data_IF_920234947651
#
_entry.id   IF_920234947651
#
_cell.length_a   1.000
_cell.length_b   1.000
_cell.length_c   1.000
_cell.angle_alpha   90.00
_cell.angle_beta   90.00
_cell.angle_gamma   90.00
#
_symmetry.space_group_name_H-M   'P 1'
#
loop_
_entity.id
_entity.type
_entity.pdbx_description
1 polymer ?
#
# COMPACT_ATOMS: atom_id res chain seq x y z
N UNK A 1 -19.13 -32.54 -22.13
CA UNK A 1 -20.46 -31.80 -21.77
C UNK A 1 -19.68 -30.37 -22.06
N UNK A 2 -18.29 -29.94 -21.42
CA UNK A 2 -17.82 -28.58 -21.68
C UNK A 2 -17.87 -28.01 -23.24
N UNK A 3 -17.65 -28.91 -24.47
CA UNK A 3 -17.13 -28.52 -25.19
C UNK A 3 -18.36 -28.22 -26.20
N UNK A 4 -19.76 -28.37 -25.84
CA UNK A 4 -20.79 -28.24 -26.41
C UNK A 4 -21.21 -26.97 -26.07
N UNK A 5 -21.38 -26.32 -24.65
CA UNK A 5 -21.69 -24.84 -24.51
C UNK A 5 -20.75 -23.94 -25.39
N UNK A 6 -19.35 -24.00 -25.11
CA UNK A 6 -18.15 -23.19 -26.13
C UNK A 6 -18.73 -22.86 -27.39
N UNK A 7 -19.25 -24.30 -28.25
CA UNK A 7 -19.65 -24.50 -29.68
C UNK A 7 -20.93 -23.17 -29.74
N UNK A 8 -21.96 -23.63 -29.14
CA UNK A 8 -23.50 -23.22 -28.91
C UNK A 8 -22.76 -21.12 -28.67
N UNK A 9 -22.20 -21.30 -27.50
CA UNK A 9 -22.14 -19.67 -27.10
C UNK A 9 -21.29 -19.12 -28.53
N UNK A 10 -19.92 -19.61 -28.95
CA UNK A 10 -19.46 -19.30 -30.59
C UNK A 10 -20.58 -19.03 -31.34
N UNK A 11 -21.24 -20.25 -32.05
CA UNK A 11 -21.98 -19.71 -33.22
C UNK A 11 -22.73 -18.57 -32.39
N UNK A 12 -23.64 -18.58 -31.51
CA UNK A 12 -24.61 -17.62 -30.72
C UNK A 12 -23.95 -15.80 -31.13
N UNK A 13 -22.82 -16.03 -30.81
CA UNK A 13 -22.02 -14.78 -30.59
C UNK A 13 -21.50 -14.23 -32.27
N UNK A 14 -21.16 -15.35 -33.02
CA UNK A 14 -21.09 -15.38 -34.73
C UNK A 14 -22.48 -14.93 -35.02
N UNK A 15 -23.38 -15.65 -35.04
CA UNK A 15 -24.67 -15.59 -35.54
C UNK A 15 -25.41 -13.91 -35.58
N UNK A 16 -25.36 -13.43 -34.45
CA UNK A 16 -25.37 -11.92 -33.77
C UNK A 16 -24.51 -10.93 -34.77
N UNK A 17 -23.21 -11.26 -34.86
CA UNK A 17 -22.34 -10.98 -35.58
C UNK A 17 -22.71 -10.45 -36.88
N UNK A 18 -22.96 -11.44 -37.43
CA UNK A 18 -23.72 -11.73 -38.88
C UNK A 18 -24.93 -11.16 -39.20
N UNK A 19 -25.84 -11.26 -38.56
CA UNK A 19 -26.89 -10.44 -38.37
C UNK A 19 -27.49 -9.50 -38.78
N UNK A 20 -26.57 -8.39 -37.88
CA UNK A 20 -26.36 -7.34 -38.51
C UNK A 20 -25.59 -6.67 -39.14
N UNK A 21 -25.84 -7.19 -40.71
CA UNK A 21 -24.96 -7.55 -41.95
C UNK A 21 -24.95 -5.72 -42.16
N UNK A 22 -25.35 -4.55 -41.68
CA UNK A 22 -25.11 -3.47 -41.38
C UNK A 22 -24.25 -2.94 -40.12
N UNK A 23 -23.35 -3.12 -40.15
CA UNK A 23 -22.16 -2.47 -39.09
C UNK A 23 -22.38 -1.10 -39.32
N UNK A 24 -23.03 -0.71 -38.36
CA UNK A 24 -22.74 1.06 -38.09
C UNK A 24 -21.76 1.09 -37.14
N UNK A 25 -20.41 1.67 -38.63
CA UNK A 25 -19.68 1.67 -37.80
C UNK A 25 -19.15 2.45 -36.62
N UNK A 26 -19.77 3.20 -36.37
CA UNK A 26 -20.27 3.79 -35.07
C UNK A 26 -20.41 3.46 -34.23
N UNK A 27 -21.31 2.55 -33.85
CA UNK A 27 -21.59 1.58 -32.78
C UNK A 27 -20.58 0.22 -32.71
N UNK A 28 -19.66 0.40 -33.14
CA UNK A 28 -18.42 -0.57 -33.14
C UNK A 28 -17.44 -0.39 -32.54
N UNK A 29 -17.20 1.01 -32.98
CA UNK A 29 -15.89 2.22 -32.55
C UNK A 29 -16.75 2.46 -31.22
N UNK A 30 -17.71 2.77 -30.35
CA UNK A 30 -18.24 3.15 -29.21
C UNK A 30 -18.41 1.56 -28.62
N UNK A 31 -18.21 0.61 -29.18
CA UNK A 31 -18.09 -0.80 -28.29
C UNK A 31 -16.72 -0.72 -27.84
N UNK A 32 -15.83 -0.57 -28.65
CA UNK A 32 -14.34 -0.91 -28.85
C UNK A 32 -14.24 0.33 -27.39
N UNK A 33 -13.94 1.36 -28.11
CA UNK A 33 -13.36 2.84 -27.43
C UNK A 33 -14.14 3.06 -26.52
N UNK A 34 -15.10 2.56 -26.27
CA UNK A 34 -15.76 3.23 -25.01
C UNK A 34 -14.86 2.11 -23.45
N UNK A 35 -14.82 0.87 -23.59
CA UNK A 35 -13.63 0.57 -22.86
C UNK A 35 -12.48 0.65 -22.39
N UNK A 36 -11.68 1.02 -23.95
CA UNK A 36 -10.66 1.47 -24.11
C UNK A 36 -9.99 2.71 -22.91
N UNK A 37 -11.04 3.73 -23.54
CA UNK A 37 -11.53 5.38 -23.09
C UNK A 37 -11.39 5.15 -21.58
N UNK A 38 -12.07 4.35 -20.97
CA UNK A 38 -12.77 3.75 -19.74
C UNK A 38 -11.39 3.43 -18.89
N UNK A 39 -11.00 2.39 -19.29
CA UNK A 39 -9.53 1.88 -18.59
C UNK A 39 -8.88 3.04 -18.51
N UNK A 40 -8.49 3.77 -19.71
CA UNK A 40 -6.94 4.69 -19.98
C UNK A 40 -7.44 5.77 -19.16
N UNK A 41 -8.43 6.12 -18.95
CA UNK A 41 -9.34 7.34 -17.70
C UNK A 41 -9.15 6.72 -16.46
N UNK A 42 -9.52 5.77 -16.10
CA UNK A 42 -9.20 4.98 -14.72
C UNK A 42 -7.72 4.76 -14.47
N UNK A 43 -7.10 4.18 -15.26
CA UNK A 43 -5.61 3.88 -15.24
C UNK A 43 -4.88 5.14 -15.16
N UNK A 44 -4.94 6.14 -15.70
CA UNK A 44 -4.43 7.62 -15.27
C UNK A 44 -5.16 8.38 -14.37
N UNK A 45 -6.51 7.74 -13.59
CA UNK A 45 -6.86 8.34 -12.67
C UNK A 45 -6.17 7.93 -11.18
N UNK A 46 -5.49 6.38 -11.37
CA UNK A 46 -5.30 5.92 -10.56
C UNK A 46 -3.69 5.14 -10.24
N UNK A 47 -2.98 5.85 -11.68
CA UNK A 47 -1.45 5.99 -11.46
C UNK A 47 -0.89 7.56 -11.16
N UNK A 48 -1.84 8.18 -11.17
CA UNK A 48 -1.55 9.84 -10.09
C UNK A 48 -1.93 9.49 -8.65
N UNK A 49 -2.25 8.47 -8.47
CA UNK A 49 -3.27 8.26 -7.10
C UNK A 49 -1.68 7.52 -6.41
N UNK A 50 -1.03 7.12 -6.80
CA UNK A 50 -0.14 6.46 -5.56
C UNK A 50 0.25 7.56 -4.80
N UNK A 51 -0.75 7.11 -3.62
CA UNK A 51 -0.62 8.14 -1.85
C UNK A 51 0.62 8.35 -1.62
N UNK A 52 1.27 9.10 -2.20
CA UNK A 52 2.77 9.83 -1.93
C UNK A 52 2.70 10.98 -0.29
N UNK A 53 3.52 11.19 0.10
CA UNK A 53 3.59 11.91 1.16
C UNK A 53 2.46 11.57 2.50
N UNK A 54 2.48 10.42 2.80
CA UNK A 54 1.02 10.16 3.76
C UNK A 54 1.62 10.43 5.42
N UNK A 55 0.76 11.64 5.68
CA UNK A 55 1.25 11.99 7.64
C UNK A 55 1.28 11.08 7.96
N UNK A 56 2.56 11.11 8.72
CA UNK A 56 2.93 9.53 9.84
C UNK A 56 2.92 10.62 10.85
N UNK A 57 2.53 10.24 12.23
CA UNK A 57 2.90 10.33 13.26
C UNK A 57 4.01 9.28 13.97
N UNK A 58 4.69 9.65 15.12
CA UNK A 58 5.39 8.40 14.84
C UNK A 58 5.59 8.75 17.01
N UNK A 59 5.53 7.63 17.30
CA UNK A 59 5.43 7.68 18.95
C UNK A 59 7.03 6.52 19.71
N UNK A 60 7.79 7.06 19.71
CA UNK A 60 8.85 5.97 20.02
C UNK A 60 9.27 6.12 21.70
N UNK A 61 9.11 5.18 21.72
CA UNK A 61 9.13 4.78 23.70
C UNK A 61 10.49 4.11 23.87
N UNK A 62 11.74 3.95 22.38
CA UNK A 62 12.57 3.59 22.80
C UNK A 62 14.17 4.57 22.74
N UNK A 63 13.99 5.57 21.69
CA UNK A 63 14.79 6.53 21.70
C UNK A 63 15.89 5.84 21.23
N UNK A 64 16.37 4.91 20.90
CA UNK A 64 17.72 4.12 20.45
C UNK A 64 18.25 4.53 18.94
N UNK A 65 19.41 3.99 19.06
CA UNK A 65 19.71 4.16 17.16
C UNK A 65 18.85 3.85 16.28
N UNK A 66 18.24 2.84 16.23
CA UNK A 66 17.90 1.64 15.76
C UNK A 66 16.34 2.07 15.21
N UNK A 67 15.66 2.63 16.61
CA UNK A 67 14.15 3.60 16.54
C UNK A 67 14.90 4.31 15.58
N UNK A 68 16.01 5.58 15.78
CA UNK A 68 15.81 6.31 15.25
C UNK A 68 16.44 6.16 13.69
N UNK A 69 16.85 4.77 13.17
CA UNK A 69 17.24 4.20 11.76
C UNK A 69 15.76 4.03 11.53
N UNK A 70 15.01 3.08 12.00
CA UNK A 70 13.75 3.30 11.65
C UNK A 70 12.70 4.44 10.88
N UNK A 71 12.69 5.56 11.74
CA UNK A 71 12.18 6.25 11.84
C UNK A 71 12.55 7.38 10.69
N UNK A 72 13.88 7.32 10.39
CA UNK A 72 14.73 8.05 8.84
C UNK A 72 14.45 6.96 7.42
N UNK A 73 13.99 6.11 7.89
CA UNK A 73 13.61 5.13 6.63
C UNK A 73 12.16 5.77 6.23
N UNK A 74 11.15 5.81 7.41
CA UNK A 74 10.03 6.61 7.32
C UNK A 74 10.29 7.78 6.23
N UNK A 75 11.07 8.55 6.86
CA UNK A 75 11.27 9.78 6.34
C UNK A 75 11.63 9.91 5.53
N UNK A 76 12.45 9.27 4.32
CA UNK A 76 12.79 9.13 3.51
C UNK A 76 12.20 8.53 2.53
N UNK A 77 11.43 8.01 2.62
CA UNK A 77 10.29 7.36 1.81
C UNK A 77 9.23 8.29 1.20
N UNK A 78 9.41 8.38 -0.14
CA UNK A 78 8.68 8.81 -1.13
C UNK A 78 6.81 8.53 -0.44
N UNK A 79 6.60 7.49 0.49
CA UNK A 79 5.31 6.84 0.77
C UNK A 79 4.93 8.16 2.18
N UNK A 80 5.74 8.42 2.69
CA UNK A 80 5.46 8.81 3.95
C UNK A 80 6.03 10.31 3.96
N UNK A 81 5.32 11.13 5.13
CA UNK A 81 6.24 12.36 5.63
C UNK A 81 6.18 12.31 7.03
N UNK A 82 6.79 12.53 7.85
CA UNK A 82 6.98 11.96 9.54
C UNK A 82 6.55 13.50 9.75
N UNK A 83 5.31 13.85 9.89
CA UNK A 83 4.72 15.30 10.74
C UNK A 83 5.25 15.72 11.84
N UNK A 84 5.22 14.65 13.02
CA UNK A 84 5.12 14.81 14.25
C UNK A 84 5.97 13.46 15.13
N UNK A 85 6.75 13.96 16.01
CA UNK A 85 7.01 12.90 16.97
C UNK A 85 6.47 13.06 18.62
N UNK A 86 6.09 12.11 19.31
CA UNK A 86 5.23 11.78 20.04
C UNK A 86 5.66 11.09 21.16
N UNK A 87 5.38 10.84 22.53
CA UNK A 87 6.12 10.44 24.00
C UNK A 87 4.74 9.55 24.06
N UNK A 88 3.69 9.73 23.56
CA UNK A 88 2.48 8.82 24.53
C UNK A 88 1.78 8.18 23.46
N UNK A 89 1.28 7.03 23.13
CA UNK A 89 0.31 6.24 22.65
C UNK A 89 -0.73 7.44 22.67
N UNK A 90 -1.78 8.19 23.77
CA UNK A 90 -2.37 9.21 23.28
C UNK A 90 -2.57 10.47 22.64
N UNK A 91 -1.11 10.99 22.92
CA UNK A 91 -0.88 11.98 21.36
C UNK A 91 -1.11 11.77 20.10
N UNK A 92 -0.54 10.58 20.04
CA UNK A 92 -0.51 9.49 18.53
C UNK A 92 -1.51 9.34 17.93
N UNK A 93 -2.46 8.90 18.71
CA UNK A 93 -4.16 9.04 18.55
C UNK A 93 -4.64 10.11 18.64
N UNK A 94 -5.03 11.14 19.44
CA UNK A 94 -5.35 12.31 19.21
C UNK A 94 -4.98 13.25 17.92
N UNK A 95 -3.25 13.08 17.85
CA UNK A 95 -3.38 13.57 16.70
C UNK A 95 -3.66 13.18 14.95
N UNK A 96 -4.26 11.60 15.24
CA UNK A 96 -4.79 11.05 14.32
C UNK A 96 -6.09 11.01 14.21
N UNK A 97 -6.96 11.42 15.31
CA UNK A 97 -7.90 11.62 15.30
C UNK A 97 -8.03 13.16 15.28
N UNK A 98 -7.51 14.23 15.03
CA UNK A 98 -7.25 15.71 14.81
C UNK A 98 -7.25 15.64 13.01
N UNK A 99 -7.21 14.60 12.48
CA UNK A 99 -6.42 14.74 10.70
C UNK A 99 -4.62 15.59 10.53
N UNK A 100 -3.84 15.73 12.19
CA UNK A 100 -2.76 15.89 11.88
C UNK A 100 -1.85 14.78 11.18
N UNK A 101 -1.90 13.29 11.54
CA UNK A 101 -1.36 12.82 10.98
C UNK A 101 -2.70 11.27 10.19
N UNK A 102 -2.44 10.55 9.57
CA UNK A 102 -3.55 9.53 8.57
C UNK A 102 -2.54 8.23 9.14
N UNK A 103 -1.67 7.98 9.50
CA UNK A 103 -1.10 6.65 10.40
C UNK A 103 -0.34 7.58 11.38
N UNK A 104 -0.25 6.43 12.39
CA UNK A 104 0.43 6.24 13.61
C UNK A 104 1.21 5.17 13.38
N UNK A 105 2.70 5.24 14.29
CA UNK A 105 3.61 4.19 14.10
C UNK A 105 4.28 4.29 15.85
N UNK A 106 4.15 3.19 16.24
CA UNK A 106 4.60 3.23 17.57
C UNK A 106 5.70 2.23 17.61
N UNK A 107 6.88 2.91 18.25
CA UNK A 107 7.55 1.74 18.39
C UNK A 107 8.50 1.19 19.96
N UNK A 108 7.71 0.06 20.04
CA UNK A 108 7.80 -0.42 21.65
C UNK A 108 9.28 -0.22 21.88
N UNK A 109 9.12 -0.56 23.49
CA UNK A 109 10.40 -0.08 24.21
C UNK A 109 11.59 -1.55 24.11
N UNK A 110 10.97 -2.54 23.43
CA UNK A 110 12.00 -3.81 23.10
C UNK A 110 12.66 -3.95 22.00
N UNK A 111 12.43 -3.41 21.22
CA UNK A 111 12.69 -3.33 19.91
C UNK A 111 14.57 -3.63 19.05
N UNK A 112 14.88 -3.15 19.94
CA UNK A 112 16.51 -2.63 19.88
C UNK A 112 16.81 -4.23 20.61
N UNK A 113 16.56 -5.15 21.62
CA UNK A 113 16.71 -6.58 22.21
C UNK A 113 16.14 -7.31 21.09
N UNK A 114 14.98 -7.17 20.51
CA UNK A 114 14.42 -8.40 19.76
C UNK A 114 15.01 -8.25 18.45
N UNK A 115 15.63 -6.89 17.76
CA UNK A 115 16.05 -7.27 16.70
C UNK A 115 17.91 -7.77 16.86
N UNK A 116 18.34 -7.55 17.84
CA UNK A 116 19.49 -8.12 18.41
C UNK A 116 19.65 -9.77 18.54
N UNK A 117 18.64 -10.26 19.39
CA UNK A 117 18.39 -11.64 19.83
C UNK A 117 17.23 -12.38 18.42
N UNK A 118 17.49 -11.97 17.24
CA UNK A 118 17.09 -12.70 16.16
C UNK A 118 15.18 -12.68 16.55
N UNK A 119 14.79 -12.29 17.93
CA UNK A 119 13.05 -12.90 18.13
C UNK A 119 12.19 -11.49 17.41
N UNK A 120 10.90 -12.08 16.50
CA UNK A 120 10.41 -11.06 16.23
C UNK A 120 9.78 -9.74 16.81
N UNK A 121 10.03 -8.58 16.15
CA UNK A 121 9.57 -7.18 16.83
C UNK A 121 8.68 -6.89 16.05
N UNK A 122 7.70 -6.19 17.04
CA UNK A 122 6.63 -5.99 16.58
C UNK A 122 6.54 -4.06 16.65
N UNK A 123 6.10 -4.07 15.33
CA UNK A 123 5.83 -2.01 15.26
C UNK A 123 4.67 -2.16 15.15
N UNK A 124 3.66 -1.33 16.09
CA UNK A 124 2.57 -0.75 16.07
C UNK A 124 2.05 0.08 15.00
N UNK A 125 0.96 -0.37 14.16
CA UNK A 125 0.72 0.50 12.93
C UNK A 125 -0.91 0.98 13.29
N UNK A 126 -0.83 1.95 13.57
CA UNK A 126 -2.53 2.43 13.49
C UNK A 126 -2.54 3.39 12.53
N UNK A 127 -3.84 3.20 12.13
CA UNK A 127 -4.27 3.76 10.61
C UNK A 127 -5.68 4.66 10.78
N UNK A 128 -5.58 5.32 10.74
CA UNK A 128 -7.25 6.14 10.03
C UNK A 128 -7.66 5.29 8.97
N UNK A 129 -9.16 4.49 9.30
CA UNK A 129 -10.22 3.90 8.91
C UNK A 129 -10.99 4.63 7.97
N UNK A 130 -11.16 6.04 8.07
CA UNK A 130 -12.05 6.90 7.61
C UNK A 130 -12.14 6.88 6.10
N UNK A 131 -10.95 6.55 5.74
CA UNK A 131 -10.50 6.52 4.31
C UNK A 131 -9.48 5.02 4.15
N UNK A 132 -10.14 3.69 3.47
CA UNK A 132 -10.01 2.63 3.28
C UNK A 132 -8.18 2.38 1.95
N UNK A 133 -8.74 3.74 1.17
CA UNK A 133 -7.69 3.84 0.08
C UNK A 133 -6.03 4.14 1.28
N UNK A 134 -6.27 4.82 2.04
CA UNK A 134 -5.27 5.49 2.85
C UNK A 134 -4.58 4.11 3.41
N UNK A 135 -5.66 3.39 4.17
CA UNK A 135 -5.39 1.86 5.41
C UNK A 135 -4.71 1.25 4.00
N UNK A 136 -5.17 0.67 3.41
CA UNK A 136 -4.22 -0.52 2.65
C UNK A 136 -3.33 0.18 1.67
N UNK A 137 -2.91 1.17 1.35
CA UNK A 137 -1.71 1.90 0.83
C UNK A 137 -0.53 2.02 1.71
N UNK A 138 -1.41 2.47 3.55
CA UNK A 138 -0.23 2.56 4.04
C UNK A 138 0.19 1.19 5.12
N UNK A 139 -0.61 0.12 4.83
CA UNK A 139 -0.47 -1.88 5.24
C UNK A 139 0.74 -1.83 4.67
N UNK A 140 0.68 -2.08 3.33
CA UNK A 140 1.87 -2.11 2.32
C UNK A 140 3.09 -1.69 2.61
N UNK A 141 3.38 -0.72 2.58
CA UNK A 141 4.09 0.67 2.07
C UNK A 141 5.13 0.54 4.04
N UNK A 142 3.96 0.03 4.74
CA UNK A 142 4.61 -0.10 6.18
C UNK A 142 5.33 -1.12 6.39
N UNK A 143 5.09 -3.00 6.12
CA UNK A 143 5.05 -3.40 6.04
C UNK A 143 6.82 -3.47 4.89
N UNK A 144 7.14 -3.21 4.29
CA UNK A 144 8.12 -2.97 3.21
C UNK A 144 8.61 -2.41 3.92
N UNK A 145 8.59 -1.20 4.39
CA UNK A 145 9.89 -0.25 4.98
C UNK A 145 10.39 -1.67 6.07
N UNK A 146 9.79 -2.54 7.49
CA UNK A 146 9.82 -2.94 8.24
C UNK A 146 10.71 -4.05 8.03
N UNK A 147 10.32 -4.74 6.17
CA UNK A 147 10.55 -6.08 6.44
C UNK A 147 12.14 -5.67 5.88
N UNK A 148 12.29 -4.14 5.08
CA UNK A 148 14.40 -3.73 4.82
C UNK A 148 14.68 -3.70 6.00
N UNK A 149 14.18 -3.12 7.07
CA UNK A 149 14.68 -3.10 8.45
C UNK A 149 15.42 -4.70 8.81
N UNK A 150 14.37 -5.57 8.61
CA UNK A 150 15.07 -6.60 9.46
C UNK A 150 16.10 -7.25 8.53
N UNK A 151 16.09 -7.81 7.37
CA UNK A 151 16.73 -7.54 6.46
C UNK A 151 18.19 -6.85 6.61
N UNK A 152 18.03 -6.08 6.17
CA UNK A 152 19.28 -5.03 6.78
C UNK A 152 19.87 -5.51 8.32
N UNK A 153 19.24 -5.10 9.12
CA UNK A 153 19.56 -5.87 10.66
C UNK A 153 20.31 -7.06 10.75
N UNK A 154 19.81 -8.11 9.62
CA UNK A 154 20.10 -9.69 10.11
C UNK A 154 21.71 -9.70 8.93
N UNK A 155 21.84 -9.24 8.33
CA UNK A 155 23.18 -9.07 7.63
C UNK A 155 24.08 -8.21 7.82
N UNK A 156 23.73 -7.17 8.80
CA UNK A 156 24.65 -6.79 9.78
C UNK A 156 25.53 -7.62 10.93
N UNK A 157 24.44 -8.60 11.57
CA UNK A 157 24.76 -9.24 12.04
C UNK A 157 25.62 -10.41 11.87
N UNK A 158 25.45 -10.87 10.26
CA UNK A 158 25.64 -11.79 10.03
C UNK A 158 27.39 -11.72 9.22
N UNK A 159 27.56 -10.39 9.20
CA UNK A 159 28.71 -10.00 8.67
C UNK A 159 29.84 -9.66 9.55
N UNK A 160 29.23 -9.80 11.35
CA UNK A 160 29.96 -9.13 12.54
C UNK A 160 30.31 -11.01 13.23
N UNK A 161 30.06 -11.89 12.72
CA UNK A 161 30.16 -13.02 12.97
C UNK A 161 31.09 -13.77 12.31
N UNK A 162 31.15 -13.30 11.07
CA UNK A 162 32.48 -14.04 9.95
C UNK A 162 33.39 -12.91 9.92
#
# INVERSE_FOLDING_TARGET
MITSWYAEWKAAFLSEFRREGRWNTSAFLLLLCLPLIYTLLLGAAYSANVLNHIPVVVCDHQQTKISRLLISNYHTSDRFTVTKQVATHEEMLAAIENGEAKVGIEIEPQLDRHIKTAVPADVGIYIDASNMVYGSASLVASEEINMNLLVSGSQRILERMT
#
